data_IF_253485114712
#
_entry.id   IF_253485114712
#
_cell.length_a   1.000
_cell.length_b   1.000
_cell.length_c   1.000
_cell.angle_alpha   90.00
_cell.angle_beta   90.00
_cell.angle_gamma   90.00
#
_symmetry.space_group_name_H-M   'P 1'
#
loop_
_entity.id
_entity.type
_entity.pdbx_description
1 polymer ?
#
# COMPACT_ATOMS: atom_id res chain seq x y z
N UNK A 1 -66.24 20.57 48.49
CA UNK A 1 -65.66 19.17 48.97
C UNK A 1 -65.98 18.14 47.68
N UNK A 2 -65.15 17.45 47.71
CA UNK A 2 -65.29 16.12 46.54
C UNK A 2 -64.43 17.01 45.04
N UNK A 3 -63.01 17.25 44.49
CA UNK A 3 -62.27 16.17 44.30
C UNK A 3 -62.55 15.38 42.76
N UNK A 4 -61.58 15.13 41.99
CA UNK A 4 -60.96 14.84 40.96
C UNK A 4 -61.06 13.47 40.20
N UNK A 5 -60.50 13.18 39.10
CA UNK A 5 -59.30 14.00 38.19
C UNK A 5 -60.44 13.95 36.36
N UNK A 6 -59.55 14.39 35.76
CA UNK A 6 -58.28 14.69 34.83
C UNK A 6 -58.10 13.28 34.19
N UNK A 7 -58.39 12.99 32.97
CA UNK A 7 -57.39 12.57 32.04
C UNK A 7 -57.60 12.81 30.56
N UNK A 8 -56.40 13.81 30.36
CA UNK A 8 -56.23 14.27 29.11
C UNK A 8 -55.10 13.27 28.33
N UNK A 9 -56.28 12.33 27.53
CA UNK A 9 -55.36 11.52 26.52
C UNK A 9 -54.43 12.22 25.28
N UNK A 10 -53.02 12.44 25.68
CA UNK A 10 -51.97 13.02 24.92
C UNK A 10 -52.11 11.64 23.96
N UNK A 11 -52.48 11.45 22.63
CA UNK A 11 -52.34 11.04 21.48
C UNK A 11 -50.82 11.58 20.94
N UNK A 12 -49.57 11.05 21.39
CA UNK A 12 -48.49 11.38 21.28
C UNK A 12 -48.43 10.44 19.12
N UNK A 13 -48.38 11.67 18.28
CA UNK A 13 -48.12 10.93 17.00
C UNK A 13 -46.89 10.91 17.25
N UNK A 14 -45.80 9.49 17.67
CA UNK A 14 -44.67 9.16 17.18
C UNK A 14 -44.69 9.87 15.62
N UNK A 15 -43.84 10.70 15.40
CA UNK A 15 -43.28 11.02 14.27
C UNK A 15 -42.53 9.96 13.43
N UNK A 16 -42.94 9.42 12.84
CA UNK A 16 -42.78 7.69 11.98
C UNK A 16 -41.42 8.82 11.39
N UNK A 17 -40.09 8.87 11.86
CA UNK A 17 -39.07 9.16 11.51
C UNK A 17 -38.88 9.21 9.68
N UNK A 18 -38.91 9.81 8.57
CA UNK A 18 -38.12 9.63 7.69
C UNK A 18 -36.89 8.95 7.77
N UNK A 19 -36.84 7.84 7.83
CA UNK A 19 -35.50 7.39 6.96
C UNK A 19 -35.35 7.71 6.08
N UNK A 20 -34.84 8.81 5.84
CA UNK A 20 -33.70 9.44 4.73
C UNK A 20 -33.15 7.95 4.07
N UNK A 21 -33.37 7.60 3.03
CA UNK A 21 -32.57 6.86 2.15
C UNK A 21 -31.22 7.37 2.13
N UNK A 22 -30.14 6.32 2.56
CA UNK A 22 -28.85 7.04 2.65
C UNK A 22 -28.56 7.21 1.52
N UNK A 23 -28.05 7.91 0.61
CA UNK A 23 -27.53 8.52 -0.45
C UNK A 23 -26.20 7.07 -1.21
N UNK A 24 -27.33 6.17 -1.95
CA UNK A 24 -26.29 4.95 -2.89
C UNK A 24 -25.36 5.36 -3.01
N UNK A 25 -24.87 6.65 -3.33
CA UNK A 25 -23.45 7.18 -3.89
C UNK A 25 -22.53 6.93 -2.77
N UNK A 26 -22.67 7.49 -0.99
CA UNK A 26 -22.09 7.10 -0.02
C UNK A 26 -22.12 5.94 0.57
N UNK A 27 -22.60 4.54 0.06
CA UNK A 27 -22.10 3.90 0.37
C UNK A 27 -21.14 3.25 -0.98
N UNK A 28 -21.24 3.69 -2.00
CA UNK A 28 -20.58 2.52 -2.96
C UNK A 28 -19.02 3.40 -2.46
N UNK A 29 -19.01 4.92 -2.48
CA UNK A 29 -18.04 5.59 -2.30
C UNK A 29 -16.99 4.63 -0.95
N UNK A 30 -18.23 4.24 -0.01
CA UNK A 30 -17.14 4.04 1.22
C UNK A 30 -16.72 2.56 1.16
N UNK A 31 -17.37 1.40 0.48
CA UNK A 31 -16.94 0.49 -0.01
C UNK A 31 -15.60 0.49 -1.29
N UNK A 32 -15.95 0.77 -1.83
CA UNK A 32 -14.77 1.43 -2.64
C UNK A 32 -13.73 1.72 -1.74
N UNK A 33 -13.45 2.44 -1.16
CA UNK A 33 -12.28 3.13 -0.17
C UNK A 33 -11.60 1.74 0.74
N UNK A 34 -12.90 1.83 1.48
CA UNK A 34 -12.54 -0.12 2.27
C UNK A 34 -11.67 -1.24 1.26
N UNK A 35 -11.96 -1.55 -0.07
CA UNK A 35 -11.72 -2.12 -0.57
C UNK A 35 -9.50 -1.98 -1.03
N UNK A 36 -9.83 -0.60 -1.33
CA UNK A 36 -8.89 0.01 -1.94
C UNK A 36 -7.39 0.07 -0.64
N UNK A 37 -8.17 0.05 0.56
CA UNK A 37 -7.08 0.33 1.82
C UNK A 37 -7.03 -1.57 2.04
N UNK A 38 -7.96 -1.94 1.73
CA UNK A 38 -7.42 -3.79 2.30
C UNK A 38 -6.53 -4.10 1.03
N UNK A 39 -6.63 -3.76 0.21
CA UNK A 39 -5.63 -4.19 -1.05
C UNK A 39 -4.17 -3.91 -0.51
N UNK A 40 -4.16 -2.22 -0.24
CA UNK A 40 -2.92 -1.62 0.06
C UNK A 40 -2.28 -2.32 1.49
N UNK A 41 -3.20 -2.66 2.35
CA UNK A 41 -2.59 -3.35 3.79
C UNK A 41 -2.09 -4.46 3.07
N UNK A 42 -2.76 -5.55 2.84
CA UNK A 42 -2.30 -6.23 1.92
C UNK A 42 -0.96 -6.92 1.10
N UNK A 43 -0.85 -6.10 0.56
CA UNK A 43 0.41 -6.12 -0.25
C UNK A 43 1.60 -5.18 0.60
N UNK A 44 1.22 -4.32 1.35
CA UNK A 44 2.76 -3.47 2.01
C UNK A 44 2.38 -3.90 3.33
N UNK A 45 1.68 -4.35 4.27
CA UNK A 45 1.37 -4.57 5.78
C UNK A 45 1.13 -6.24 5.98
N UNK A 46 1.40 -7.18 4.78
CA UNK A 46 0.89 -8.38 4.93
C UNK A 46 -0.68 -8.54 5.82
N UNK A 47 -1.82 -8.23 5.38
CA UNK A 47 -2.50 -8.04 5.97
C UNK A 47 -3.35 -9.58 5.47
N UNK A 48 -3.89 -10.50 5.80
CA UNK A 48 -4.34 -11.77 5.62
C UNK A 48 -5.62 -11.52 4.75
N UNK A 49 -5.67 -11.29 3.74
CA UNK A 49 -6.66 -11.13 2.70
C UNK A 49 -8.04 -12.34 2.52
N UNK A 50 -7.80 -13.17 3.47
CA UNK A 50 -9.37 -14.07 3.95
C UNK A 50 -9.40 -13.82 4.78
N UNK A 51 -9.18 -12.88 5.81
CA UNK A 51 -10.03 -12.25 6.79
C UNK A 51 -10.42 -11.09 6.87
N UNK A 52 -12.06 -11.28 7.15
CA UNK A 52 -12.71 -10.50 7.81
C UNK A 52 -12.43 -9.98 8.75
N UNK A 53 -11.53 -9.48 9.56
CA UNK A 53 -11.03 -9.32 11.07
C UNK A 53 -11.34 -7.92 11.17
N UNK A 54 -11.79 -6.87 11.62
CA UNK A 54 -12.09 -5.73 11.82
C UNK A 54 -10.99 -4.99 12.83
N UNK A 55 -10.17 -6.35 13.56
CA UNK A 55 -9.22 -5.93 14.64
C UNK A 55 -7.79 -6.10 13.95
N UNK A 56 -8.03 -7.15 13.23
CA UNK A 56 -6.49 -7.38 12.13
C UNK A 56 -6.53 -6.09 11.09
N UNK A 57 -7.60 -5.54 10.84
CA UNK A 57 -7.22 -4.35 9.80
C UNK A 57 -6.95 -3.16 10.56
N UNK A 58 -7.41 -2.98 11.79
CA UNK A 58 -7.15 -1.67 12.57
C UNK A 58 -5.72 -1.68 12.88
N UNK A 59 -5.45 -3.07 13.20
CA UNK A 59 -3.74 -3.33 13.52
C UNK A 59 -2.84 -3.08 12.56
N UNK A 60 -3.38 -3.21 11.45
CA UNK A 60 -2.40 -2.70 10.23
C UNK A 60 -2.29 -1.57 9.80
N UNK A 61 -3.71 -0.70 9.75
CA UNK A 61 -3.66 0.61 9.62
C UNK A 61 -2.81 1.18 10.57
N UNK A 62 -3.22 0.84 11.86
CA UNK A 62 -2.00 1.76 13.13
C UNK A 62 -0.72 1.33 12.97
N UNK A 63 -0.10 0.40 12.29
CA UNK A 63 1.23 -0.16 11.86
C UNK A 63 1.89 0.80 10.32
N UNK A 64 1.01 0.73 9.78
CA UNK A 64 0.73 1.89 8.53
C UNK A 64 0.93 3.27 8.60
N UNK A 65 0.34 3.77 9.63
CA UNK A 65 0.18 5.00 10.26
C UNK A 65 1.65 5.96 11.06
N UNK A 66 2.05 4.44 11.66
CA UNK A 66 3.15 4.44 12.59
C UNK A 66 4.31 4.53 11.34
N UNK A 67 4.23 3.69 10.18
CA UNK A 67 5.57 3.62 9.44
C UNK A 67 5.72 5.34 8.90
N UNK A 68 4.73 5.79 8.15
CA UNK A 68 4.62 6.88 7.76
C UNK A 68 4.46 7.98 8.83
N UNK A 69 5.31 7.88 9.62
CA UNK A 69 4.77 9.00 11.32
C UNK A 69 3.48 9.97 11.22
N UNK A 70 2.94 8.83 10.68
CA UNK A 70 1.09 10.11 11.08
C UNK A 70 0.35 9.16 12.39
N UNK A 71 -0.57 10.44 13.21
CA UNK A 71 -1.16 10.02 14.08
C UNK A 71 -1.62 8.75 14.33
N UNK A 72 -1.73 7.28 15.37
CA UNK A 72 -1.57 6.61 14.99
C UNK A 72 -3.52 6.42 15.83
N UNK A 73 -4.16 6.87 14.48
CA UNK A 73 -5.87 6.35 15.01
C UNK A 73 -6.59 5.02 14.83
N UNK A 74 -5.94 3.83 13.55
CA UNK A 74 -6.03 2.82 13.76
C UNK A 74 -7.65 3.36 12.83
N UNK A 75 -8.03 4.55 12.01
CA UNK A 75 -9.30 5.02 11.77
C UNK A 75 -8.97 5.24 10.07
N UNK A 76 -9.40 4.53 9.48
CA UNK A 76 -9.34 5.29 7.83
C UNK A 76 -10.33 6.17 7.70
N UNK A 77 -9.89 7.20 7.01
CA UNK A 77 -10.13 8.63 6.50
C UNK A 77 -9.54 8.55 5.47
N UNK A 78 -10.28 10.20 4.76
CA UNK A 78 -9.54 10.15 3.47
C UNK A 78 -8.28 10.91 3.28
N UNK A 79 -7.86 11.27 4.33
CA UNK A 79 -6.55 11.68 4.43
C UNK A 79 -5.29 10.71 3.75
N UNK A 80 -5.90 9.55 4.87
CA UNK A 80 -5.09 8.08 4.80
C UNK A 80 -5.59 7.44 3.37
N UNK A 81 -6.56 7.36 2.48
CA UNK A 81 -6.84 6.93 1.19
C UNK A 81 -5.66 7.99 0.64
N UNK A 82 -5.96 9.23 0.77
CA UNK A 82 -4.81 9.70 -0.43
C UNK A 82 -3.41 9.32 -0.34
N UNK A 83 -3.05 9.32 0.80
CA UNK A 83 -1.81 8.61 1.26
C UNK A 83 -1.64 7.56 0.47
N UNK A 84 -2.65 6.15 0.38
CA UNK A 84 -2.25 5.14 0.00
C UNK A 84 -2.63 5.22 -1.51
N UNK A 85 -3.13 6.18 -2.27
CA UNK A 85 -3.39 6.03 -3.67
C UNK A 85 -1.91 6.69 -3.94
N UNK A 86 -1.09 7.36 -3.50
CA UNK A 86 0.32 7.60 -3.97
C UNK A 86 1.42 6.84 -4.83
N UNK A 87 1.15 7.04 -6.03
CA UNK A 87 2.10 6.26 -6.47
C UNK A 87 3.88 5.54 -5.80
N UNK A 88 4.18 4.15 -5.43
CA UNK A 88 5.20 4.06 -4.53
C UNK A 88 6.11 2.46 -5.04
N UNK A 89 7.27 2.38 -4.27
CA UNK A 89 7.23 1.08 -4.81
C UNK A 89 7.07 -0.21 -4.40
N UNK A 90 6.74 -1.36 -5.18
CA UNK A 90 6.13 -2.30 -5.15
C UNK A 90 6.40 -3.60 -3.63
N UNK A 91 7.80 -3.25 -2.81
CA UNK A 91 8.23 -3.97 -2.01
C UNK A 91 7.39 -3.36 -0.73
N UNK A 92 7.10 -4.70 0.32
CA UNK A 92 6.52 -4.61 1.46
C UNK A 92 6.77 -3.37 2.61
N UNK A 93 6.31 -2.91 3.02
CA UNK A 93 7.16 -1.18 4.27
C UNK A 93 7.34 -1.99 5.00
N UNK A 94 6.73 -3.45 5.88
CA UNK A 94 7.37 -3.91 6.93
C UNK A 94 7.40 -5.57 7.29
N UNK A 95 8.37 -5.92 5.57
CA UNK A 95 9.17 -6.91 5.79
C UNK A 95 9.94 -6.93 6.74
N UNK A 96 10.12 -8.24 7.58
CA UNK A 96 11.76 -8.25 8.00
C UNK A 96 12.53 -8.40 6.44
N UNK A 97 13.61 -8.13 6.84
CA UNK A 97 14.95 -8.23 5.81
C UNK A 97 14.54 -9.27 4.63
N UNK A 98 13.32 -10.25 4.37
CA UNK A 98 12.91 -11.37 3.99
C UNK A 98 12.33 -11.67 2.76
N UNK A 99 12.97 -10.65 1.66
CA UNK A 99 13.07 -11.33 0.17
C UNK A 99 14.14 -12.19 0.05
N UNK A 100 15.03 -12.48 1.50
CA UNK A 100 16.38 -13.16 1.10
C UNK A 100 16.59 -13.76 2.73
N UNK A 101 16.74 -14.67 2.79
CA UNK A 101 17.18 -15.41 4.37
C UNK A 101 18.46 -15.02 4.66
N UNK A 102 18.67 -14.74 6.20
CA UNK A 102 19.95 -14.32 6.65
C UNK A 102 20.70 -12.31 6.11
N UNK A 103 20.25 -11.53 5.96
CA UNK A 103 20.51 -10.27 5.80
C UNK A 103 21.28 -10.74 4.33
N UNK A 104 20.82 -10.46 3.50
CA UNK A 104 21.51 -10.26 2.21
C UNK A 104 22.50 -9.43 1.98
N UNK A 105 23.72 -9.93 1.55
CA UNK A 105 24.88 -8.85 1.37
C UNK A 105 25.65 -9.25 0.42
N UNK A 106 26.43 -8.61 -0.93
CA UNK A 106 26.76 -9.12 -1.63
C UNK A 106 28.53 -9.94 -1.12
N UNK A 107 28.85 -10.55 -1.55
CA UNK A 107 30.01 -11.69 -1.47
C UNK A 107 31.11 -11.00 -1.70
N UNK A 108 30.71 -10.15 -3.05
CA UNK A 108 32.03 -9.54 -3.79
C UNK A 108 31.74 -8.42 -4.03
N UNK A 109 32.67 -7.37 -3.87
CA UNK A 109 32.97 -6.08 -4.38
C UNK A 109 32.67 -5.80 -5.86
N UNK A 110 32.91 -6.34 -6.53
CA UNK A 110 32.34 -6.52 -7.97
C UNK A 110 30.46 -7.06 -8.05
N UNK A 111 30.04 -6.02 -8.25
CA UNK A 111 28.04 -6.37 -8.36
C UNK A 111 28.32 -6.21 -10.05
N UNK A 112 27.62 -7.02 -10.92
CA UNK A 112 27.23 -7.19 -12.36
C UNK A 112 26.06 -7.01 -12.72
N UNK A 113 25.60 -5.93 -13.54
CA UNK A 113 24.35 -6.03 -13.51
C UNK A 113 23.85 -6.36 -15.43
N UNK A 114 22.97 -6.52 -15.58
CA UNK A 114 22.11 -6.94 -16.98
C UNK A 114 20.81 -6.18 -16.98
N UNK A 115 20.42 -5.42 -18.50
CA UNK A 115 19.35 -4.60 -18.65
C UNK A 115 18.83 -6.01 -19.57
N UNK A 116 17.58 -6.76 -19.01
CA UNK A 116 17.12 -7.68 -20.04
C UNK A 116 15.93 -7.16 -21.17
N UNK A 117 15.53 -6.35 -20.72
CA UNK A 117 14.57 -5.87 -21.13
C UNK A 117 14.36 -4.29 -20.72
N UNK A 118 13.90 -4.12 -22.28
CA UNK A 118 13.69 -2.41 -22.04
C UNK A 118 12.38 -1.89 -22.01
N UNK A 119 12.07 -0.33 -21.73
CA UNK A 119 10.54 0.19 -22.13
C UNK A 119 10.64 0.26 -23.27
N UNK A 120 9.23 0.96 -23.85
CA UNK A 120 8.85 1.71 -25.22
C UNK A 120 8.91 2.81 -24.67
N UNK A 121 8.96 3.52 -23.35
CA UNK A 121 8.70 4.86 -23.66
C UNK A 121 9.93 5.28 -23.62
N UNK A 122 11.22 5.15 -23.25
CA UNK A 122 12.77 5.69 -23.40
C UNK A 122 13.45 5.06 -24.70
N UNK A 123 14.25 5.51 -25.43
CA UNK A 123 15.41 4.65 -26.22
C UNK A 123 16.46 4.02 -25.25
N UNK A 124 16.74 3.26 -25.84
CA UNK A 124 17.74 2.06 -24.84
C UNK A 124 19.36 2.57 -24.54
N UNK A 125 19.40 3.76 -25.02
CA UNK A 125 20.69 4.65 -24.33
C UNK A 125 20.42 5.29 -23.81
N UNK A 126 19.07 5.69 -23.06
CA UNK A 126 18.50 6.07 -21.85
C UNK A 126 18.25 5.51 -20.99
N UNK A 127 17.92 5.02 -21.40
CA UNK A 127 17.58 3.64 -20.02
C UNK A 127 18.86 3.22 -19.64
N UNK A 128 19.98 2.66 -20.52
CA UNK A 128 21.23 2.14 -20.59
C UNK A 128 21.92 3.74 -19.25
N UNK A 129 21.80 4.85 -19.61
CA UNK A 129 22.61 5.97 -18.86
C UNK A 129 21.93 6.01 -17.86
N UNK A 130 20.47 6.08 -17.82
CA UNK A 130 19.52 6.13 -16.32
C UNK A 130 20.16 5.44 -15.43
N UNK A 131 20.30 4.25 -15.44
CA UNK A 131 20.67 2.61 -14.92
C UNK A 131 21.72 2.93 -14.31
N UNK A 132 22.98 3.05 -15.13
CA UNK A 132 24.08 3.16 -14.68
C UNK A 132 24.32 4.52 -13.58
N UNK A 133 23.80 5.36 -14.04
CA UNK A 133 23.83 6.39 -13.01
C UNK A 133 23.26 6.34 -11.80
N UNK A 134 21.94 5.38 -11.41
CA UNK A 134 21.21 5.19 -10.38
C UNK A 134 22.43 3.82 -9.79
N UNK A 135 23.40 3.20 -9.83
CA UNK A 135 24.07 1.95 -9.46
C UNK A 135 25.27 2.82 -9.15
N UNK A 136 25.79 3.92 -9.66
CA UNK A 136 26.69 4.42 -9.29
C UNK A 136 26.13 5.55 -8.02
N UNK A 137 25.40 5.90 -8.03
CA UNK A 137 24.65 6.86 -6.66
C UNK A 137 25.05 6.22 -5.74
N UNK A 138 25.38 4.71 -5.75
CA UNK A 138 25.33 3.89 -4.38
C UNK A 138 27.02 3.59 -4.78
N UNK A 139 27.55 3.23 -5.73
CA UNK A 139 28.98 2.94 -5.57
C UNK A 139 29.70 4.14 -4.83
N UNK A 140 29.38 5.18 -4.88
CA UNK A 140 29.79 6.50 -4.29
C UNK A 140 29.72 6.42 -2.26
N UNK A 141 29.08 5.75 -2.38
CA UNK A 141 28.78 6.00 -0.76
C UNK A 141 29.52 4.43 -0.10
N UNK A 142 28.89 3.16 -0.76
CA UNK A 142 29.54 2.09 -0.55
C UNK A 142 30.75 1.49 -1.15
N UNK A 143 31.27 0.22 -0.70
CA UNK A 143 32.60 -0.24 -1.43
C UNK A 143 32.18 -1.08 -2.21
N UNK A 144 31.24 -0.75 -3.44
CA UNK A 144 30.42 -1.78 -4.19
C UNK A 144 31.02 -1.29 -5.49
N UNK A 145 31.40 -1.48 -6.51
CA UNK A 145 31.57 -1.20 -8.12
C UNK A 145 30.41 -2.08 -8.77
N UNK A 146 30.03 -1.75 -9.48
CA UNK A 146 28.44 -1.98 -10.36
C UNK A 146 29.30 -1.75 -11.73
N UNK A 147 29.42 -3.10 -12.76
CA UNK A 147 29.88 -3.11 -13.71
C UNK A 147 28.99 -4.08 -14.63
N UNK A 148 28.20 -3.52 -15.94
CA UNK A 148 27.87 -4.07 -16.97
C UNK A 148 28.16 -4.95 -17.64
N UNK A 149 27.58 -5.86 -18.07
CA UNK A 149 27.54 -7.36 -18.60
C UNK A 149 26.63 -7.42 -19.52
N UNK A 150 27.30 -8.02 -21.30
CA UNK A 150 26.18 -8.44 -22.45
C UNK A 150 25.42 -9.70 -22.26
N UNK A 151 26.45 -10.75 -22.07
CA UNK A 151 26.01 -12.04 -21.97
C UNK A 151 26.38 -12.76 -20.85
N UNK A 152 25.55 -14.15 -20.73
CA UNK A 152 25.31 -14.30 -19.47
C UNK A 152 24.84 -14.29 -18.19
N UNK A 153 24.73 -14.39 -16.93
CA UNK A 153 23.97 -14.40 -15.52
C UNK A 153 24.63 -13.24 -14.90
N UNK A 154 23.74 -11.86 -14.99
CA UNK A 154 24.26 -11.25 -14.19
C UNK A 154 23.84 -11.07 -12.92
N UNK A 155 25.16 -10.65 -11.65
CA UNK A 155 24.06 -10.28 -10.49
C UNK A 155 22.39 -9.63 -9.75
N UNK A 156 22.24 -8.40 -10.70
CA UNK A 156 21.51 -8.32 -10.78
C UNK A 156 20.64 -7.98 -12.31
N UNK A 157 19.82 -8.89 -12.65
CA UNK A 157 18.85 -8.50 -13.77
C UNK A 157 17.94 -7.57 -13.94
N UNK A 158 18.12 -6.27 -14.80
CA UNK A 158 16.54 -5.51 -14.59
C UNK A 158 15.73 -5.72 -15.62
N UNK A 159 14.20 -5.78 -15.59
CA UNK A 159 13.50 -5.95 -16.53
C UNK A 159 12.28 -4.76 -16.50
N UNK A 160 11.65 -4.46 -17.39
CA UNK A 160 10.66 -3.29 -17.26
C UNK A 160 9.49 -4.93 -17.80
N UNK A 161 8.32 -4.95 -17.19
CA UNK A 161 7.59 -5.80 -17.47
C UNK A 161 5.97 -4.75 -17.32
N UNK A 162 5.18 -5.55 -17.11
CA UNK A 162 3.31 -4.84 -17.17
C UNK A 162 2.60 -6.19 -16.32
N UNK A 163 1.82 -5.70 -15.65
CA UNK A 163 1.11 -6.40 -14.58
C UNK A 163 2.11 -7.09 -13.64
N UNK A 164 1.72 -7.22 -12.20
CA UNK A 164 2.73 -7.28 -11.33
C UNK A 164 2.66 -8.56 -10.56
N UNK A 165 2.82 -9.25 -11.70
CA UNK A 165 2.62 -11.06 -10.91
C UNK A 165 3.41 -12.15 -11.61
N UNK A 166 4.73 -11.88 -12.41
CA UNK A 166 5.88 -12.07 -13.17
C UNK A 166 7.39 -12.50 -12.17
N UNK A 167 6.76 -12.45 -10.65
CA UNK A 167 7.69 -13.22 -10.22
C UNK A 167 7.82 -14.53 -9.83
N UNK A 168 8.08 -15.19 -10.77
CA UNK A 168 7.95 -17.21 -10.62
C UNK A 168 9.39 -17.32 -11.22
#
# INVERSE_FOLDING_TARGET
>A
MAAVPLILLWATLLPSGLALPLPQEATGTREVQWEQAQDYLTRFYHLDSKTKDANRFTDKLKEMEKFFHLPITGKLNSRIIEIMQKPRCGVPDVAEYSLFANKPKWSSKVVTYKIVSYTSDLPHSKVDEIVAKALNLWSKEIPLNFRRIQFGTADIEIRFARGGKDDS
#
